data_IF_591295252670
#
_entry.id   IF_591295252670
#
_cell.length_a   1.000
_cell.length_b   1.000
_cell.length_c   1.000
_cell.angle_alpha   90.00
_cell.angle_beta   90.00
_cell.angle_gamma   90.00
#
_symmetry.space_group_name_H-M   'P 1'
#
loop_
_entity.id
_entity.type
_entity.pdbx_description
1 polymer ?
#
# COMPACT_ATOMS: atom_id res chain seq x y z
N UNK A 1 -15.05 15.57 23.41
CA UNK A 1 -14.91 16.63 21.95
C UNK A 1 -15.52 15.67 21.00
N UNK A 2 -16.59 16.15 20.17
CA UNK A 2 -17.80 15.39 18.61
C UNK A 2 -16.40 16.16 17.66
N UNK A 3 -16.09 14.96 17.38
CA UNK A 3 -15.26 15.70 16.07
C UNK A 3 -15.61 15.72 14.80
N UNK A 4 -15.83 16.95 13.93
CA UNK A 4 -16.61 17.69 13.05
C UNK A 4 -16.66 16.88 11.78
N UNK A 5 -15.22 16.14 11.77
CA UNK A 5 -15.04 15.61 10.51
C UNK A 5 -14.69 13.51 11.12
N UNK A 6 -14.99 12.80 10.15
CA UNK A 6 -15.09 11.44 10.60
C UNK A 6 -13.54 11.03 10.93
N UNK A 7 -13.13 10.25 11.81
CA UNK A 7 -12.21 9.81 12.18
C UNK A 7 -11.34 9.09 10.81
N UNK A 8 -12.39 8.71 9.70
CA UNK A 8 -11.49 7.92 9.09
C UNK A 8 -11.10 8.93 7.54
N UNK A 9 -9.42 8.50 7.32
CA UNK A 9 -8.99 8.95 6.09
C UNK A 9 -9.75 9.28 4.82
N UNK A 10 -10.23 10.27 4.03
CA UNK A 10 -10.70 10.74 3.38
C UNK A 10 -10.34 9.90 1.53
N UNK A 11 -9.72 8.91 1.93
CA UNK A 11 -9.23 7.93 1.05
C UNK A 11 -9.50 6.28 1.38
N UNK A 12 -10.13 5.98 0.16
CA UNK A 12 -10.43 4.46 0.03
C UNK A 12 -9.94 3.88 -0.81
N UNK A 13 -9.21 2.43 -0.67
CA UNK A 13 -8.62 1.85 -1.94
C UNK A 13 -10.09 1.63 -2.96
N UNK A 14 -9.66 1.65 -4.16
CA UNK A 14 -10.35 1.52 -5.55
C UNK A 14 -10.19 0.51 -6.42
N UNK A 15 -11.11 -0.97 -6.47
CA UNK A 15 -10.95 -1.92 -7.01
C UNK A 15 -10.99 -1.59 -8.56
N UNK A 16 -11.19 -0.87 -8.82
CA UNK A 16 -11.14 0.05 -10.59
C UNK A 16 -9.81 1.03 -10.79
N UNK A 17 -8.92 1.04 -9.88
CA UNK A 17 -7.44 1.31 -9.90
C UNK A 17 -6.60 0.17 -10.99
N UNK A 18 -5.67 0.81 -11.89
CA UNK A 18 -5.68 -0.60 -13.41
C UNK A 18 -4.47 -0.82 -12.80
N UNK A 19 -3.42 -0.57 -12.04
CA UNK A 19 -2.16 -0.85 -11.52
C UNK A 19 -1.53 -0.46 -10.02
N UNK A 20 -2.43 -0.63 -9.11
CA UNK A 20 -2.23 -0.66 -7.49
C UNK A 20 -0.68 -0.71 -7.15
N UNK A 21 -0.63 -0.13 -6.37
CA UNK A 21 1.28 -0.44 -5.78
C UNK A 21 0.53 -0.84 -4.45
N UNK A 22 1.18 -1.66 -3.58
CA UNK A 22 0.76 -2.25 -2.01
C UNK A 22 2.24 -2.06 -1.77
N UNK A 23 2.90 -1.54 -0.78
CA UNK A 23 3.73 -1.10 -0.12
C UNK A 23 3.78 -1.60 0.95
N UNK A 24 4.36 -2.80 1.58
CA UNK A 24 4.34 -2.97 3.26
C UNK A 24 5.87 -3.28 3.72
N UNK A 25 5.78 -3.29 5.19
CA UNK A 25 6.90 -3.55 5.81
C UNK A 25 6.89 -5.38 5.88
N UNK A 26 8.63 -5.86 5.08
CA UNK A 26 8.82 -6.83 4.77
C UNK A 26 9.42 -7.48 6.21
N UNK A 27 10.98 -7.97 6.19
CA UNK A 27 11.25 -9.30 6.87
C UNK A 27 11.07 -8.90 8.65
N UNK A 28 10.96 -10.20 8.84
CA UNK A 28 10.32 -10.31 10.26
C UNK A 28 9.23 -9.58 10.58
N UNK A 29 8.45 -9.13 9.75
CA UNK A 29 7.00 -8.30 10.08
C UNK A 29 5.97 -9.14 9.96
N UNK A 30 5.33 -10.06 10.72
CA UNK A 30 4.16 -10.29 10.84
C UNK A 30 2.96 -9.68 10.40
N UNK A 31 2.61 -8.48 10.97
CA UNK A 31 1.80 -7.80 10.59
C UNK A 31 2.10 -7.06 9.41
N UNK A 32 3.14 -6.60 8.59
CA UNK A 32 3.82 -6.61 7.16
C UNK A 32 2.99 -7.47 6.44
N UNK A 33 3.11 -8.52 6.75
CA UNK A 33 2.50 -9.94 6.18
C UNK A 33 1.30 -9.74 5.97
N UNK A 34 0.58 -9.65 6.73
CA UNK A 34 -1.05 -9.70 7.32
C UNK A 34 -1.62 -8.55 6.45
N UNK A 35 -0.99 -7.34 6.42
CA UNK A 35 -1.19 -6.23 5.33
C UNK A 35 -1.36 -6.78 4.14
N UNK A 36 -0.23 -7.15 3.70
CA UNK A 36 -0.14 -7.63 2.06
C UNK A 36 -1.12 -8.69 1.82
N UNK A 37 -1.64 -9.71 2.92
CA UNK A 37 -2.43 -10.36 3.02
C UNK A 37 -3.88 -10.05 2.57
N UNK A 38 -4.30 -8.64 3.40
CA UNK A 38 -5.28 -8.04 3.48
C UNK A 38 -5.59 -7.48 2.07
N UNK A 39 -4.12 -6.73 1.36
CA UNK A 39 -4.69 -6.18 0.08
C UNK A 39 -4.44 -7.33 -0.82
N UNK A 40 -3.78 -8.56 -0.97
CA UNK A 40 -4.31 -9.54 -1.95
C UNK A 40 -5.72 -10.22 -1.73
N UNK A 41 -6.27 -10.26 -0.87
CA UNK A 41 -8.00 -10.57 -0.79
C UNK A 41 -8.69 -9.47 -1.13
N UNK A 42 -8.12 -8.13 -1.02
CA UNK A 42 -8.87 -7.14 -2.05
C UNK A 42 -8.15 -6.58 -3.43
N UNK A 43 -7.31 -6.53 -3.75
CA UNK A 43 -6.96 -6.41 -5.17
C UNK A 43 -6.68 -7.86 -6.23
N UNK A 44 -5.99 -8.83 -5.96
CA UNK A 44 -5.92 -9.91 -6.38
C UNK A 44 -4.47 -10.25 -7.14
N UNK A 45 -4.47 -10.59 -8.17
CA UNK A 45 -3.52 -10.24 -9.17
C UNK A 45 -3.33 -9.12 -9.66
N UNK A 46 -4.20 -8.24 -9.92
CA UNK A 46 -4.10 -6.63 -10.32
C UNK A 46 -3.09 -5.60 -10.18
N UNK A 47 -2.60 -6.03 -9.02
CA UNK A 47 -1.46 -5.23 -7.83
C UNK A 47 -0.12 -5.68 -8.05
N UNK A 48 0.67 -4.94 -7.53
CA UNK A 48 1.69 -4.98 -7.04
C UNK A 48 2.15 -5.07 -5.83
N UNK A 49 2.49 -5.76 -5.07
CA UNK A 49 3.20 -6.23 -3.74
C UNK A 49 4.75 -5.82 -3.44
N UNK A 50 4.91 -4.59 -3.23
CA UNK A 50 6.50 -4.72 -2.39
C UNK A 50 6.82 -4.55 -1.20
N UNK A 51 7.17 -5.97 -0.86
CA UNK A 51 7.81 -5.37 0.91
C UNK A 51 9.23 -4.82 1.17
N UNK A 52 9.33 -3.50 2.00
CA UNK A 52 10.55 -3.21 2.14
C UNK A 52 10.76 -3.29 3.51
N UNK A 53 12.08 -2.87 3.90
CA UNK A 53 12.40 -3.11 4.84
C UNK A 53 12.98 -1.14 5.47
N UNK A 54 13.44 -0.79 6.51
CA UNK A 54 13.62 0.32 6.75
C UNK A 54 15.19 0.60 6.21
N UNK A 55 15.27 1.68 5.36
CA UNK A 55 16.61 2.30 4.83
C UNK A 55 17.26 1.46 3.09
N UNK A 56 15.70 0.77 2.95
CA UNK A 56 16.01 0.49 1.74
C UNK A 56 15.97 0.94 0.42
N UNK A 57 15.11 2.27 0.37
CA UNK A 57 14.51 3.05 -0.64
C UNK A 57 14.90 4.24 0.08
N UNK A 58 15.67 4.83 -0.52
CA UNK A 58 16.54 6.31 -0.30
C UNK A 58 15.89 7.54 -1.03
N UNK A 59 15.10 7.04 -2.15
CA UNK A 59 14.81 8.00 -3.49
C UNK A 59 13.47 7.09 -4.14
N UNK A 60 13.18 8.28 -4.82
CA UNK A 60 11.99 7.70 -5.61
C UNK A 60 11.90 6.76 -7.14
N UNK A 61 13.48 7.13 -7.34
CA UNK A 61 14.50 5.92 -8.34
C UNK A 61 14.54 4.98 -7.85
N UNK A 62 14.50 4.25 -6.42
CA UNK A 62 14.60 3.28 -6.08
C UNK A 62 13.20 2.58 -6.00
N UNK A 63 12.16 3.09 -6.37
CA UNK A 63 10.99 2.15 -6.38
C UNK A 63 10.88 2.14 -7.96
N UNK A 64 9.76 1.28 -7.97
CA UNK A 64 9.17 0.30 -9.63
C UNK A 64 8.20 2.23 -10.16
N UNK A 65 8.04 2.34 -11.29
CA UNK A 65 7.43 3.75 -11.89
C UNK A 65 6.37 3.55 -11.13
N UNK A 66 5.76 4.96 -10.67
CA UNK A 66 5.02 5.48 -9.78
C UNK A 66 4.06 6.15 -10.30
N UNK A 67 4.24 6.55 -11.88
CA UNK A 67 3.56 7.51 -12.47
C UNK A 67 2.17 6.97 -12.66
N UNK A 68 1.22 7.93 -12.54
CA UNK A 68 -0.25 7.14 -12.82
C UNK A 68 -0.76 6.42 -11.87
N UNK A 69 0.20 5.87 -10.89
CA UNK A 69 -0.50 4.45 -9.62
C UNK A 69 -0.83 5.36 -8.17
N UNK A 70 -1.99 4.17 -8.11
CA UNK A 70 -2.68 4.09 -6.80
C UNK A 70 -1.43 3.63 -5.58
N UNK A 71 -1.15 3.97 -4.94
CA UNK A 71 0.24 3.73 -3.75
C UNK A 71 -0.37 3.53 -2.48
N UNK A 72 -0.29 2.11 -2.44
CA UNK A 72 -1.31 1.75 -0.90
C UNK A 72 -0.01 1.52 0.23
#
# INVERSE_FOLDING_TARGET
MKTILPLQLLVAPDRSDPRPLVIYHGRNCPDGFAAAMAAWLFFGDTALYLGLDHGEVQSLADLPDLAGRAVY
#
